data_IF_720007620191
#
_entry.id   IF_720007620191
#
_cell.length_a   1.000
_cell.length_b   1.000
_cell.length_c   1.000
_cell.angle_alpha   90.00
_cell.angle_beta   90.00
_cell.angle_gamma   90.00
#
_symmetry.space_group_name_H-M   'P 1'
#
loop_
_entity.id
_entity.type
_entity.pdbx_description
1 polymer ?
#
# COMPACT_ATOMS: atom_id res chain seq x y z
N UNK A 1 -2.85 15.69 -10.26
CA UNK A 1 -2.52 14.03 -10.60
C UNK A 1 -0.60 14.44 -9.87
N UNK A 2 0.39 15.36 -10.24
CA UNK A 2 1.89 15.70 -10.55
C UNK A 2 2.14 15.51 -8.42
N UNK A 3 1.26 16.40 -7.84
CA UNK A 3 1.23 16.10 -6.74
C UNK A 3 1.10 15.58 -5.68
N UNK A 4 0.11 14.50 -6.26
CA UNK A 4 -0.55 13.31 -5.13
C UNK A 4 0.55 12.18 -5.86
N UNK A 5 1.34 11.92 -6.79
CA UNK A 5 2.28 11.64 -7.33
C UNK A 5 3.59 11.51 -6.72
N UNK A 6 3.65 12.50 -6.54
CA UNK A 6 5.22 13.12 -5.69
C UNK A 6 4.69 12.87 -4.13
N UNK A 7 3.66 13.23 -3.54
CA UNK A 7 3.19 13.01 -1.90
C UNK A 7 3.74 11.13 -1.80
N UNK A 8 2.80 10.47 -2.63
CA UNK A 8 2.72 9.00 -2.55
C UNK A 8 4.37 8.62 -2.65
N UNK A 9 5.13 9.08 -3.96
CA UNK A 9 6.22 8.45 -3.42
C UNK A 9 7.13 8.88 -2.45
N UNK A 10 7.09 10.01 -1.74
CA UNK A 10 7.62 10.25 -0.98
C UNK A 10 7.56 9.60 0.51
N UNK A 11 6.24 9.06 0.68
CA UNK A 11 5.65 7.83 1.67
C UNK A 11 5.81 6.78 1.70
N UNK A 12 5.54 6.12 -0.04
CA UNK A 12 6.26 4.72 0.03
C UNK A 12 8.21 4.77 -0.03
N UNK A 13 8.67 5.75 -0.20
CA UNK A 13 10.17 6.12 -0.17
C UNK A 13 10.69 5.79 1.39
N UNK A 14 9.67 6.67 2.21
CA UNK A 14 9.72 6.10 4.01
C UNK A 14 9.53 4.85 4.31
N UNK A 15 8.44 4.53 3.47
CA UNK A 15 8.15 2.76 4.27
C UNK A 15 9.27 1.87 3.72
N UNK A 16 9.66 1.68 2.91
CA UNK A 16 11.16 1.06 2.35
C UNK A 16 11.62 1.31 3.36
N UNK A 17 12.59 2.53 3.76
CA UNK A 17 13.71 3.12 4.06
C UNK A 17 13.25 2.48 5.95
N UNK A 18 12.13 2.28 6.37
CA UNK A 18 12.06 1.76 7.74
C UNK A 18 11.73 0.69 7.56
N UNK A 19 11.38 -0.43 6.30
CA UNK A 19 11.60 -1.70 6.02
C UNK A 19 12.92 -2.43 6.37
N UNK A 20 13.89 -1.66 5.63
CA UNK A 20 15.66 -1.47 5.78
C UNK A 20 15.74 -1.97 7.17
N UNK A 21 15.58 -0.87 7.87
CA UNK A 21 15.81 -0.48 9.04
C UNK A 21 15.20 -1.24 10.34
N UNK A 22 14.09 -1.87 9.67
CA UNK A 22 13.48 -2.60 10.67
C UNK A 22 14.09 -4.02 11.11
N UNK A 23 15.12 -4.40 9.83
CA UNK A 23 15.49 -6.36 9.55
C UNK A 23 17.02 -5.83 10.78
N UNK A 24 16.50 -6.79 11.73
CA UNK A 24 17.47 -6.55 13.27
C UNK A 24 19.13 -7.10 12.79
N UNK A 25 19.90 -6.24 13.35
CA UNK A 25 21.18 -6.83 12.98
C UNK A 25 21.54 -7.64 13.05
N UNK A 26 21.47 -8.32 14.30
CA UNK A 26 22.60 -9.87 14.62
C UNK A 26 21.63 -10.71 13.19
N UNK A 27 20.83 -10.97 12.60
CA UNK A 27 20.62 -11.49 11.42
C UNK A 27 21.92 -11.14 10.29
N UNK A 28 22.47 -9.67 10.08
CA UNK A 28 23.65 -9.62 9.47
C UNK A 28 24.68 -10.23 9.64
N UNK A 29 24.61 -9.98 11.40
CA UNK A 29 26.29 -10.40 11.72
C UNK A 29 26.31 -11.80 11.79
N UNK A 30 25.11 -12.45 12.41
CA UNK A 30 25.44 -14.50 12.37
C UNK A 30 25.58 -14.58 11.01
N UNK A 31 25.08 -13.63 9.52
CA UNK A 31 25.03 -14.17 8.26
C UNK A 31 26.80 -14.35 7.68
N UNK A 32 27.19 -13.04 8.13
CA UNK A 32 28.45 -12.48 8.14
C UNK A 32 29.65 -13.20 8.70
N UNK A 33 29.35 -14.08 10.01
CA UNK A 33 30.35 -15.15 10.60
C UNK A 33 30.25 -16.17 10.19
N UNK A 34 29.06 -16.50 9.30
CA UNK A 34 28.81 -17.94 8.47
C UNK A 34 29.62 -17.93 6.99
N UNK A 35 30.46 -16.66 6.69
CA UNK A 35 31.37 -16.40 5.74
C UNK A 35 30.35 -15.88 4.24
N UNK A 36 29.30 -15.56 4.95
CA UNK A 36 27.89 -15.32 3.33
C UNK A 36 28.82 -13.70 3.00
N UNK A 37 29.01 -13.73 1.25
CA UNK A 37 29.15 -11.97 0.83
C UNK A 37 27.79 -11.19 1.02
N UNK A 38 28.42 -10.12 0.82
CA UNK A 38 27.42 -8.79 1.16
C UNK A 38 26.57 -9.10 -0.03
N UNK A 39 26.47 -9.42 -1.11
CA UNK A 39 25.34 -9.72 -1.72
C UNK A 39 24.08 -10.77 -1.60
N UNK A 40 24.90 -11.97 -1.02
CA UNK A 40 24.01 -12.96 -0.62
C UNK A 40 23.38 -12.75 0.40
N UNK A 41 24.11 -11.78 1.37
CA UNK A 41 23.32 -11.26 2.98
C UNK A 41 22.10 -10.33 2.39
N UNK A 42 22.37 -9.81 1.09
CA UNK A 42 21.54 -8.10 0.93
C UNK A 42 19.99 -9.52 0.21
N UNK A 43 20.46 -10.47 -0.60
CA UNK A 43 19.51 -11.05 -1.71
C UNK A 43 18.49 -12.12 -0.58
N UNK A 44 19.52 -12.86 0.29
CA UNK A 44 18.47 -13.98 0.91
C UNK A 44 18.11 -13.46 2.24
N UNK A 45 18.84 -12.63 2.64
CA UNK A 45 18.11 -12.77 3.97
C UNK A 45 17.26 -11.00 3.96
N UNK A 46 18.42 -9.70 3.77
CA UNK A 46 17.69 -8.41 3.95
C UNK A 46 16.63 -8.18 3.16
N UNK A 47 16.74 -7.99 1.68
CA UNK A 47 15.72 -8.19 0.55
C UNK A 47 14.69 -9.02 0.95
N UNK A 48 14.31 -10.16 1.28
CA UNK A 48 12.96 -11.04 1.44
C UNK A 48 12.51 -10.71 3.10
N UNK A 49 13.69 -9.88 4.22
CA UNK A 49 12.95 -10.07 5.47
C UNK A 49 12.40 -8.44 5.67
N UNK A 50 12.91 -7.97 4.69
CA UNK A 50 12.66 -6.46 4.51
C UNK A 50 11.38 -6.71 3.99
N UNK A 51 10.63 -7.19 2.87
CA UNK A 51 9.93 -7.66 2.09
C UNK A 51 8.47 -7.84 3.07
N UNK A 52 8.53 -8.74 3.83
CA UNK A 52 8.05 -8.99 5.04
C UNK A 52 7.11 -8.37 5.54
N UNK A 53 8.31 -7.43 6.29
CA UNK A 53 8.13 -6.04 7.40
C UNK A 53 7.45 -4.98 6.60
N UNK A 54 7.80 -4.69 5.23
CA UNK A 54 7.27 -3.42 4.40
C UNK A 54 5.69 -3.50 3.95
N UNK A 55 5.69 -4.94 3.30
CA UNK A 55 4.42 -5.22 2.58
C UNK A 55 3.19 -4.75 3.37
N UNK A 56 2.72 -5.14 4.51
CA UNK A 56 1.54 -4.34 5.26
C UNK A 56 1.53 -3.38 4.94
N UNK A 57 2.80 -2.55 5.77
CA UNK A 57 2.69 -0.97 5.72
C UNK A 57 2.38 -0.05 4.22
N UNK A 58 3.06 -0.73 3.23
CA UNK A 58 3.18 0.10 1.70
C UNK A 58 1.37 -0.76 1.17
N UNK A 59 0.98 -1.95 1.28
CA UNK A 59 -0.57 -2.16 0.63
C UNK A 59 -1.59 -0.86 1.65
N UNK A 60 -1.16 -0.97 3.29
CA UNK A 60 -2.14 0.44 3.69
C UNK A 60 -2.04 1.54 3.31
N UNK A 61 -0.83 2.00 3.03
CA UNK A 61 -0.69 3.15 2.64
C UNK A 61 -1.09 3.64 0.89
N UNK A 62 -1.05 2.43 0.07
CA UNK A 62 -1.82 1.88 -1.30
C UNK A 62 -3.12 2.48 -1.26
N UNK A 63 -3.87 1.72 0.24
CA UNK A 63 -5.23 2.22 0.30
C UNK A 63 -5.37 3.62 0.86
N UNK A 64 -4.64 4.14 1.65
CA UNK A 64 -4.80 5.76 1.82
C UNK A 64 -4.75 6.25 1.15
N UNK A 65 -3.56 6.36 0.07
CA UNK A 65 -3.79 6.91 -1.21
C UNK A 65 -4.70 7.20 -2.37
N UNK A 66 -5.36 5.67 -2.41
CA UNK A 66 -7.00 5.37 -3.22
C UNK A 66 -7.92 6.41 -2.36
N UNK A 67 -8.43 6.34 -1.17
CA UNK A 67 -9.09 7.35 -0.35
C UNK A 67 -8.83 8.75 -0.50
N UNK A 68 -7.63 9.04 -0.23
CA UNK A 68 -7.27 10.29 -0.56
C UNK A 68 -7.16 10.77 -2.10
N UNK A 69 -7.29 10.27 -3.62
CA UNK A 69 -8.01 10.70 -4.79
C UNK A 69 -9.21 11.31 -4.33
N UNK A 70 -10.30 10.75 -3.68
CA UNK A 70 -11.42 11.96 -3.27
C UNK A 70 -11.15 13.59 -2.91
N UNK A 71 -9.79 13.87 -2.88
CA UNK A 71 -9.51 15.22 -2.82
C UNK A 71 -9.69 15.75 -3.83
N UNK A 72 -9.65 15.16 -5.14
CA UNK A 72 -9.25 15.31 -6.22
C UNK A 72 -10.53 16.01 -6.84
N UNK A 73 -11.84 15.21 -6.47
CA UNK A 73 -13.18 16.16 -6.38
C UNK A 73 -13.39 17.23 -6.43
N UNK A 74 -12.73 17.72 -5.42
CA UNK A 74 -12.26 19.39 -4.95
C UNK A 74 -12.33 20.48 -5.96
N UNK A 75 -11.18 19.66 -6.98
CA UNK A 75 -10.83 20.55 -8.27
C UNK A 75 -10.94 19.90 -9.64
N UNK A 76 -12.25 19.36 -9.30
CA UNK A 76 -13.28 19.21 -10.39
C UNK A 76 -12.52 18.00 -11.44
N UNK A 77 -11.63 17.28 -10.65
CA UNK A 77 -11.11 15.81 -11.44
C UNK A 77 -11.85 15.19 -11.63
N UNK A 78 -12.50 14.09 -13.06
CA UNK A 78 -13.23 13.22 -13.18
C UNK A 78 -12.88 12.45 -12.14
N UNK A 79 -13.52 11.77 -11.32
CA UNK A 79 -13.34 10.74 -10.24
C UNK A 79 -14.38 9.89 -10.14
N UNK A 80 -14.32 9.11 -8.90
CA UNK A 80 -15.46 8.21 -8.64
C UNK A 80 -16.15 9.45 -8.09
N UNK A 81 -16.02 9.72 -6.63
CA UNK A 81 -16.89 10.81 -6.57
C UNK A 81 -17.35 11.95 -6.78
N UNK A 82 -16.87 12.44 -7.71
CA UNK A 82 -17.26 13.44 -8.84
C UNK A 82 -18.23 13.14 -9.24
N UNK A 83 -18.17 12.27 -9.91
CA UNK A 83 -18.91 11.24 -11.03
C UNK A 83 -20.31 10.81 -10.19
N UNK A 84 -19.75 9.86 -9.23
CA UNK A 84 -21.24 9.83 -8.68
C UNK A 84 -22.29 11.10 -8.01
N UNK A 85 -21.62 12.17 -7.40
CA UNK A 85 -21.91 13.14 -6.80
C UNK A 85 -23.04 13.84 -7.92
N UNK A 86 -22.51 14.17 -9.39
CA UNK A 86 -22.69 14.68 -10.43
C UNK A 86 -24.50 13.51 -10.84
N UNK A 87 -24.32 12.48 -10.84
CA UNK A 87 -25.54 11.40 -11.20
C UNK A 87 -26.41 12.16 -9.56
N UNK A 88 -25.86 12.24 -8.40
CA UNK A 88 -26.85 12.00 -7.48
C UNK A 88 -27.44 13.64 -7.31
N UNK A 89 -27.04 14.72 -8.14
CA UNK A 89 -27.57 15.86 -8.31
C UNK A 89 -28.55 15.99 -9.69
N UNK A 90 -28.23 15.76 -10.83
CA UNK A 90 -28.77 15.39 -11.76
C UNK A 90 -30.00 14.54 -11.87
N UNK A 91 -30.22 13.65 -10.87
CA UNK A 91 -31.67 12.81 -10.42
C UNK A 91 -32.22 13.09 -9.12
N UNK A 92 -31.72 13.85 -8.69
CA UNK A 92 -31.92 14.46 -7.30
C UNK A 92 -31.64 13.64 -6.03
N UNK A 93 -31.14 11.81 -6.55
CA UNK A 93 -31.39 10.76 -5.96
C UNK A 93 -29.61 10.83 -4.78
N UNK A 94 -29.71 12.19 -4.43
CA UNK A 94 -28.32 12.11 -3.65
C UNK A 94 -28.28 11.37 -2.46
N UNK A 95 -29.23 10.79 -1.59
CA UNK A 95 -28.83 9.56 -0.52
C UNK A 95 -28.09 8.27 -0.95
N UNK A 96 -28.97 8.04 -1.99
CA UNK A 96 -28.69 7.02 -2.84
C UNK A 96 -27.18 6.77 -3.61
N UNK A 97 -26.58 7.95 -4.11
CA UNK A 97 -25.91 8.48 -4.83
C UNK A 97 -24.60 8.69 -3.53
N UNK A 98 -24.81 8.98 -2.24
CA UNK A 98 -23.70 8.66 -1.13
C UNK A 98 -23.14 7.29 -0.55
N UNK A 99 -24.59 6.50 -0.74
CA UNK A 99 -24.79 5.05 -0.02
C UNK A 99 -23.79 3.83 -1.41
N UNK A 100 -24.31 4.33 -2.84
CA UNK A 100 -23.35 4.03 -3.88
C UNK A 100 -21.65 4.05 -3.84
N UNK A 101 -21.43 5.06 -3.74
CA UNK A 101 -20.32 5.73 -3.63
C UNK A 101 -19.53 5.01 -1.93
N UNK A 102 -19.98 5.02 -1.19
CA UNK A 102 -19.55 4.60 0.46
C UNK A 102 -19.78 3.05 -0.08
N UNK A 103 -20.49 2.29 -1.03
CA UNK A 103 -19.94 0.80 -1.13
C UNK A 103 -19.17 0.56 -2.28
N UNK A 104 -18.93 1.75 -3.18
CA UNK A 104 -17.96 1.13 -4.17
C UNK A 104 -16.25 1.67 -3.32
N UNK A 105 -16.09 2.40 -2.59
CA UNK A 105 -15.14 2.80 -1.48
C UNK A 105 -14.49 1.31 -0.95
N UNK A 106 -15.72 0.89 0.01
CA UNK A 106 -15.61 0.38 0.85
C UNK A 106 -15.12 -1.55 -0.20
N UNK A 107 -15.86 -1.77 -1.10
CA UNK A 107 -15.59 -2.99 -2.22
C UNK A 107 -13.49 -2.52 -3.02
N UNK A 108 -13.42 -1.41 -3.15
CA UNK A 108 -11.87 -1.12 -3.76
C UNK A 108 -11.15 -1.58 -2.04
N UNK A 109 -11.51 -0.99 -1.09
CA UNK A 109 -10.60 -1.08 -0.04
C UNK A 109 -10.67 -2.68 0.63
N UNK A 110 -11.48 -3.43 0.27
CA UNK A 110 -11.63 -5.34 0.46
C UNK A 110 -10.96 -5.69 -0.11
N UNK A 111 -11.26 -4.95 -1.78
CA UNK A 111 -10.12 -5.37 -2.93
C UNK A 111 -8.92 -5.69 -2.75
N UNK A 112 -8.63 -4.59 -2.00
CA UNK A 112 -6.96 -4.07 -1.88
C UNK A 112 -6.41 -4.89 -0.76
N UNK A 113 -7.29 -4.87 0.64
CA UNK A 113 -7.00 -5.91 1.49
C UNK A 113 -6.72 -7.13 1.49
N UNK A 114 -7.91 -7.84 0.87
CA UNK A 114 -7.87 -9.61 -0.05
C UNK A 114 -6.23 -9.46 -0.24
N UNK A 115 -6.09 -8.73 -1.51
CA UNK A 115 -4.73 -8.48 -1.98
C UNK A 115 -3.26 -8.61 -1.52
N UNK A 116 -3.70 -7.73 -0.81
CA UNK A 116 -2.18 -7.80 0.85
C UNK A 116 -2.72 -8.97 1.18
N UNK A 117 -3.31 -9.39 1.87
CA UNK A 117 -3.47 -10.63 2.92
C UNK A 117 -2.96 -12.23 2.23
N UNK A 118 -3.28 -11.86 1.03
CA UNK A 118 -2.58 -13.14 -0.12
C UNK A 118 -1.42 -12.84 -0.46
N UNK A 119 -0.92 -11.77 -0.89
CA UNK A 119 0.49 -11.47 -0.91
C UNK A 119 1.04 -11.85 0.52
N UNK A 120 0.95 -11.38 1.61
CA UNK A 120 1.55 -11.43 3.13
C UNK A 120 1.49 -12.65 2.94
N UNK A 121 0.40 -13.73 2.88
CA UNK A 121 0.88 -15.37 3.23
C UNK A 121 1.92 -15.76 2.16
N UNK A 122 1.42 -15.46 0.91
CA UNK A 122 2.95 -15.95 -0.28
C UNK A 122 4.34 -16.35 0.69
N UNK A 123 4.43 -14.49 1.25
CA UNK A 123 5.72 -14.19 1.56
C UNK A 123 5.77 -14.91 2.99
N UNK A 124 4.75 -14.80 3.89
CA UNK A 124 5.56 -15.61 5.37
C UNK A 124 5.51 -17.07 5.14
N UNK A 125 5.34 -17.87 4.12
CA UNK A 125 5.87 -19.02 3.93
C UNK A 125 7.00 -19.41 3.18
N UNK A 126 8.22 -18.25 2.99
CA UNK A 126 9.36 -18.18 2.31
C UNK A 126 10.25 -17.68 4.01
N UNK A 127 9.86 -17.58 5.10
CA UNK A 127 10.55 -17.45 6.52
C UNK A 127 10.62 -18.52 7.48
N UNK A 128 9.41 -19.76 6.95
CA UNK A 128 9.53 -20.56 8.08
C UNK A 128 10.50 -22.23 6.82
N UNK A 129 10.90 -21.49 5.28
CA UNK A 129 11.78 -22.45 4.81
C UNK A 129 12.91 -21.94 4.99
#
# INVERSE_FOLDING_TARGET
MLALSVYGGAYFSEVFRLGFEAVPRGHIEAAQCAGFSRTQIVRRILVPEMAVLTLPAAINLAVSLLKDTAVLSVVTVPELTLTVSTIGTEFYAFVEALFLLALGYWGLVEIAAAFGRFAERRLARFRFA
#
